data_IF_681866250958
#
_entry.id   IF_681866250958
#
_cell.length_a   1.000
_cell.length_b   1.000
_cell.length_c   1.000
_cell.angle_alpha   90.00
_cell.angle_beta   90.00
_cell.angle_gamma   90.00
#
_symmetry.space_group_name_H-M   'P 1'
#
loop_
_entity.id
_entity.type
_entity.pdbx_description
1 polymer ?
#
# COMPACT_ATOMS: atom_id res chain seq x y z
N UNK A 1 -6.85 -4.34 -3.96
CA UNK A 1 -6.45 -2.96 -3.19
C UNK A 1 -4.96 -2.81 -3.73
N UNK A 2 -4.16 -4.01 -4.18
CA UNK A 2 -2.06 -3.84 -4.37
C UNK A 2 -2.01 -3.16 -5.76
N UNK A 3 -3.31 -3.83 -6.69
CA UNK A 3 -2.82 -3.50 -7.95
C UNK A 3 -3.73 -2.29 -8.35
N UNK A 4 -4.79 -1.29 -7.25
CA UNK A 4 -4.85 -0.64 -7.50
C UNK A 4 -4.26 0.49 -6.85
N UNK A 5 -3.47 0.84 -6.11
CA UNK A 5 -2.58 1.04 -5.26
C UNK A 5 -1.09 1.26 -6.22
N UNK A 6 -0.89 0.26 -7.10
CA UNK A 6 0.41 0.66 -8.11
C UNK A 6 -0.11 1.56 -8.74
N UNK A 7 -1.48 0.66 -9.43
CA UNK A 7 -1.55 2.05 -10.63
C UNK A 7 -2.19 3.36 -10.29
N UNK A 8 -2.04 4.27 -8.60
CA UNK A 8 -2.58 5.48 -8.56
C UNK A 8 -3.61 5.50 -8.42
N UNK A 9 -4.68 4.55 -8.54
CA UNK A 9 -5.81 4.76 -8.15
C UNK A 9 -7.06 5.46 -6.97
N UNK A 10 -6.53 6.74 -6.52
CA UNK A 10 -6.55 6.77 -5.42
C UNK A 10 -8.91 6.98 -5.11
N UNK A 11 -9.56 6.43 -5.59
CA UNK A 11 -11.13 6.44 -5.67
C UNK A 11 -11.55 5.06 -5.43
N UNK A 12 -10.52 4.03 -6.12
CA UNK A 12 -10.45 2.43 -6.25
C UNK A 12 -10.42 2.00 -4.82
N UNK A 13 -8.89 2.52 -4.17
CA UNK A 13 -8.24 2.80 -3.06
C UNK A 13 -9.37 2.95 -1.59
N UNK A 14 -9.66 3.97 -2.02
CA UNK A 14 -10.93 4.45 -0.89
C UNK A 14 -12.07 3.89 -1.01
N UNK A 15 -12.80 3.86 -1.96
CA UNK A 15 -13.98 2.44 -2.30
C UNK A 15 -13.71 1.25 -1.72
N UNK A 16 -12.68 0.39 -1.71
CA UNK A 16 -12.15 -0.48 -1.35
C UNK A 16 -11.86 -0.45 0.32
N UNK A 17 -11.47 0.55 0.91
CA UNK A 17 -11.24 0.59 2.40
C UNK A 17 -12.50 0.92 3.23
N UNK A 18 -13.33 1.68 2.23
CA UNK A 18 -14.79 1.86 3.35
C UNK A 18 -15.55 0.81 2.83
N UNK A 19 -15.37 -0.69 2.74
CA UNK A 19 -16.09 -1.85 1.64
C UNK A 19 -14.88 -2.60 3.12
N UNK A 20 -14.14 -2.44 3.87
CA UNK A 20 -13.58 -3.11 4.92
C UNK A 20 -12.09 -3.85 4.32
N UNK A 21 -11.18 -3.59 3.21
CA UNK A 21 -10.48 -3.93 2.94
C UNK A 21 -9.31 -3.63 3.85
N UNK A 22 -7.97 -4.18 3.77
CA UNK A 22 -7.23 -4.38 5.40
C UNK A 22 -5.47 -3.93 4.06
N UNK A 23 -5.16 -3.37 4.69
CA UNK A 23 -3.60 -2.65 4.30
C UNK A 23 -2.65 -4.07 4.70
N UNK A 24 -3.22 -4.76 5.90
CA UNK A 24 -1.86 -5.64 6.91
C UNK A 24 -1.64 -6.79 5.89
N UNK A 25 -2.62 -7.22 4.79
CA UNK A 25 -2.53 -8.54 3.53
C UNK A 25 -1.19 -8.44 3.11
N UNK A 26 -0.61 -9.17 2.37
CA UNK A 26 0.54 -10.39 1.88
C UNK A 26 0.49 -10.44 0.58
N UNK A 27 0.82 -10.51 -0.64
CA UNK A 27 0.66 -10.84 -1.53
C UNK A 27 1.54 -12.14 -1.56
N UNK A 28 1.66 -12.81 -2.79
CA UNK A 28 2.50 -14.13 -2.88
C UNK A 28 4.06 -13.86 -3.19
N UNK A 29 4.21 -12.75 -3.44
CA UNK A 29 5.34 -12.05 -2.94
C UNK A 29 5.97 -10.92 -1.34
N UNK A 30 4.80 -11.75 -0.89
CA UNK A 30 5.23 -10.63 0.55
C UNK A 30 4.86 -9.39 0.81
N UNK A 31 4.56 -9.06 -0.28
CA UNK A 31 4.54 -7.56 -0.40
C UNK A 31 3.20 -7.14 0.33
N UNK A 32 2.84 -5.65 1.10
CA UNK A 32 1.56 -5.56 1.19
C UNK A 32 1.13 -3.99 0.15
N UNK A 33 -0.29 -3.54 0.90
CA UNK A 33 -0.68 -1.81 -0.19
C UNK A 33 0.44 -1.13 -0.27
N UNK A 34 1.15 -1.11 0.74
CA UNK A 34 1.94 0.03 0.78
C UNK A 34 3.21 0.52 -0.17
N UNK A 35 3.73 -1.06 0.16
CA UNK A 35 4.83 -1.27 -0.77
C UNK A 35 4.86 -1.16 -2.33
N UNK A 36 3.66 -1.44 -2.86
CA UNK A 36 2.83 -1.21 -3.96
C UNK A 36 2.62 0.38 -4.35
N UNK A 37 2.04 0.89 -3.11
CA UNK A 37 1.33 2.20 -3.67
C UNK A 37 2.44 3.03 -3.79
N UNK A 38 4.37 2.87 -2.79
CA UNK A 38 5.57 3.64 -3.00
C UNK A 38 5.90 2.99 -4.79
N UNK A 39 5.95 1.89 -5.06
CA UNK A 39 6.24 1.62 -6.33
C UNK A 39 5.36 2.40 -7.34
N UNK A 40 4.39 2.31 -7.16
CA UNK A 40 3.38 3.16 -8.25
C UNK A 40 3.61 5.25 -8.25
N UNK A 41 4.37 5.00 -7.48
CA UNK A 41 5.25 6.32 -7.30
C UNK A 41 3.92 7.57 -7.47
N UNK A 42 3.36 7.64 -6.59
CA UNK A 42 1.66 8.29 -6.34
C UNK A 42 2.00 8.98 -5.04
N UNK A 43 2.60 10.13 -4.88
CA UNK A 43 2.67 10.75 -3.65
C UNK A 43 1.15 11.16 -3.10
N UNK A 44 0.24 11.36 -3.57
CA UNK A 44 -0.89 11.74 -3.14
C UNK A 44 -1.52 10.40 -2.46
N UNK A 45 -1.55 9.30 -3.35
CA UNK A 45 -2.29 8.18 -2.82
C UNK A 45 -1.41 7.89 -1.39
N UNK A 46 -0.16 8.02 -1.20
CA UNK A 46 0.58 7.43 -0.15
C UNK A 46 0.11 8.59 1.24
N UNK A 47 0.07 9.83 0.91
CA UNK A 47 -0.32 10.16 1.59
C UNK A 47 -1.58 9.97 2.82
N UNK A 48 -2.46 9.94 1.10
CA UNK A 48 -4.33 9.55 1.48
C UNK A 48 -3.80 8.18 2.67
N UNK A 49 -3.35 6.94 2.43
CA UNK A 49 -2.72 5.46 2.99
C UNK A 49 -2.61 6.01 4.25
N UNK A 50 -1.60 7.03 4.13
CA UNK A 50 -0.34 7.21 5.45
C UNK A 50 -1.87 8.21 6.87
N UNK A 51 -2.51 8.79 5.96
CA UNK A 51 -3.68 9.85 7.18
C UNK A 51 -4.86 8.46 7.23
N UNK A 52 -5.00 7.63 6.43
CA UNK A 52 -6.28 6.35 6.92
C UNK A 52 -6.14 5.39 7.96
N UNK A 53 -4.53 5.50 8.49
CA UNK A 53 -3.65 4.48 9.13
C UNK A 53 -3.00 3.67 8.68
N UNK A 54 -2.37 3.48 7.31
CA UNK A 54 -1.92 2.62 7.07
C UNK A 54 -0.03 2.37 7.76
N UNK A 55 0.03 1.33 8.47
CA UNK A 55 1.25 1.31 8.67
C UNK A 55 2.48 1.76 7.68
N UNK A 56 3.22 2.54 7.76
CA UNK A 56 4.55 3.32 7.06
C UNK A 56 5.89 2.44 7.34
N UNK A 57 6.04 1.43 8.58
CA UNK A 57 7.19 0.47 8.71
C UNK A 57 6.85 -0.97 8.98
N UNK A 58 5.62 -1.19 8.08
CA UNK A 58 5.27 -3.03 7.62
C UNK A 58 6.60 -3.37 7.08
N UNK A 59 6.88 -4.91 7.87
CA UNK A 59 7.73 -4.97 6.55
C UNK A 59 6.88 -6.20 6.23
N UNK A 60 7.37 -6.26 4.81
CA UNK A 60 7.61 -7.52 3.79
C UNK A 60 7.81 -8.70 4.37
N UNK A 61 7.37 -9.83 3.98
CA UNK A 61 7.76 -11.51 4.06
C UNK A 61 8.83 -11.77 3.59
N UNK A 62 9.47 -11.12 2.48
CA UNK A 62 10.42 -11.71 1.62
C UNK A 62 11.65 -11.33 1.93
N UNK A 63 12.32 -10.12 1.86
CA UNK A 63 13.34 -9.00 2.24
C UNK A 63 13.09 -8.42 3.87
N UNK A 64 12.40 -8.38 4.35
CA UNK A 64 11.66 -7.78 5.39
C UNK A 64 11.67 -6.15 5.19
N UNK A 65 11.91 -5.73 3.91
CA UNK A 65 11.78 -4.30 3.31
C UNK A 65 9.98 -3.35 4.46
N UNK A 66 10.76 -2.88 4.64
CA UNK A 66 9.49 -1.38 4.75
C UNK A 66 9.12 -1.10 3.05
N UNK A 67 7.80 -0.04 2.98
CA UNK A 67 7.89 1.05 2.21
C UNK A 67 8.82 1.86 1.71
N UNK A 68 9.79 2.73 2.81
CA UNK A 68 10.45 3.01 1.99
C UNK A 68 11.88 2.64 2.06
N UNK A 69 12.10 1.53 2.05
CA UNK A 69 13.29 0.83 1.15
C UNK A 69 12.71 0.37 -0.20
N UNK A 70 11.65 0.80 -0.64
CA UNK A 70 11.01 0.74 -2.38
C UNK A 70 11.33 1.85 -3.45
N UNK A 71 11.96 2.90 -2.87
CA UNK A 71 12.18 3.66 -3.58
C UNK A 71 13.35 4.19 -4.68
#
# INVERSE_FOLDING_TARGET
LMLSCFAGQLDVVKLLREKGARYDIYDKGGSTAMHWAVDGQNNKLVEWMIKDGADVNIKDHNSHWTPLLRC
#
